data_IF_633805692015
#
_entry.id   IF_633805692015
#
_cell.length_a   1.000
_cell.length_b   1.000
_cell.length_c   1.000
_cell.angle_alpha   90.00
_cell.angle_beta   90.00
_cell.angle_gamma   90.00
#
_symmetry.space_group_name_H-M   'P 1'
#
loop_
_entity.id
_entity.type
_entity.pdbx_description
1 polymer ?
#
# COMPACT_ATOMS: atom_id res chain seq x y z
N UNK A 1 -0.31 19.64 17.19
CA UNK A 1 0.70 19.31 16.36
C UNK A 1 -0.14 18.20 15.15
N UNK A 2 -1.20 18.24 14.85
CA UNK A 2 -1.53 16.86 13.81
C UNK A 2 -1.77 17.66 12.70
N UNK A 3 -2.01 18.84 11.90
CA UNK A 3 -2.11 19.54 10.97
C UNK A 3 -1.73 18.87 9.40
N UNK A 4 -2.21 18.01 9.05
CA UNK A 4 -2.09 17.55 7.88
C UNK A 4 -3.06 17.99 6.92
N UNK A 5 -2.55 19.25 5.84
CA UNK A 5 -3.47 19.46 5.08
C UNK A 5 -4.13 18.55 4.08
N UNK A 6 -5.01 18.33 3.56
CA UNK A 6 -5.89 17.83 2.23
C UNK A 6 -4.21 18.03 1.50
N UNK A 7 -3.92 19.20 0.97
CA UNK A 7 -2.43 18.96 -0.53
C UNK A 7 -1.26 18.37 0.27
N UNK A 8 -1.28 17.66 1.65
CA UNK A 8 -0.07 16.73 2.24
C UNK A 8 -0.62 15.65 1.78
N UNK A 9 -2.06 14.58 2.32
CA UNK A 9 -2.82 13.81 2.02
C UNK A 9 -2.26 13.79 0.73
N UNK A 10 -3.04 14.67 -0.49
CA UNK A 10 -3.34 14.28 -2.07
C UNK A 10 -1.62 13.98 -2.31
N UNK A 11 -0.43 14.92 -2.03
CA UNK A 11 0.72 14.35 -2.31
C UNK A 11 1.40 13.20 -1.97
N UNK A 12 1.20 12.70 -0.67
CA UNK A 12 0.88 11.11 -0.28
C UNK A 12 0.40 10.01 -0.94
N UNK A 13 -0.91 10.24 -1.45
CA UNK A 13 -1.54 9.59 -2.43
C UNK A 13 -0.96 8.97 -4.02
N UNK A 14 -0.13 10.26 -4.24
CA UNK A 14 0.39 9.95 -5.57
C UNK A 14 1.46 10.03 -5.12
N UNK A 15 2.65 9.85 -4.63
CA UNK A 15 3.74 8.90 -4.59
C UNK A 15 3.76 8.16 -4.36
N UNK A 16 2.54 7.53 -3.53
CA UNK A 16 2.30 5.96 -3.36
C UNK A 16 1.85 5.61 -5.20
N UNK A 17 0.83 6.30 -5.59
CA UNK A 17 0.39 5.80 -7.30
C UNK A 17 1.59 5.72 -8.60
N UNK A 18 2.31 6.78 -8.53
CA UNK A 18 3.42 7.10 -9.54
C UNK A 18 4.32 5.94 -9.69
N UNK A 19 4.75 4.96 -8.45
CA UNK A 19 5.60 4.04 -9.14
C UNK A 19 4.94 2.64 -10.09
N UNK A 20 3.84 2.87 -9.97
CA UNK A 20 3.17 2.19 -11.15
C UNK A 20 3.60 2.37 -12.56
N UNK A 21 3.49 3.69 -13.13
CA UNK A 21 4.33 4.05 -14.11
C UNK A 21 5.94 3.38 -14.75
N UNK A 22 6.01 3.12 -13.62
CA UNK A 22 7.35 1.99 -14.10
C UNK A 22 7.43 1.12 -14.19
N UNK A 23 6.25 0.15 -14.10
CA UNK A 23 5.42 -1.28 -15.06
C UNK A 23 5.49 -1.28 -16.44
N UNK A 24 4.57 0.06 -17.02
CA UNK A 24 4.76 0.70 -17.95
C UNK A 24 5.91 0.66 -18.81
N UNK A 25 6.87 1.73 -18.34
CA UNK A 25 8.14 1.83 -18.85
C UNK A 25 9.11 0.61 -18.57
N UNK A 26 8.96 -0.56 -17.55
CA UNK A 26 9.97 -1.90 -17.78
C UNK A 26 9.28 -2.73 -17.85
N UNK A 27 7.99 -2.90 -18.66
CA UNK A 27 7.40 -3.70 -19.95
C UNK A 27 8.21 -4.66 -20.55
N UNK A 28 9.14 -3.91 -21.13
CA UNK A 28 10.43 -4.56 -22.02
C UNK A 28 10.92 -5.85 -21.38
N UNK A 29 11.07 -5.27 -20.03
CA UNK A 29 12.07 -6.19 -18.89
C UNK A 29 11.95 -7.66 -18.75
N UNK A 30 10.44 -7.45 -18.31
CA UNK A 30 9.65 -8.72 -18.22
C UNK A 30 8.93 -9.47 -19.65
N UNK A 31 9.51 -8.83 -20.77
CA UNK A 31 9.05 -9.10 -22.03
C UNK A 31 9.79 -10.74 -22.21
N UNK A 32 9.24 -11.73 -22.86
CA UNK A 32 9.20 -13.19 -23.06
C UNK A 32 8.22 -14.30 -23.45
N UNK A 33 8.69 -15.41 -24.19
CA UNK A 33 8.08 -16.59 -23.69
C UNK A 33 7.41 -16.09 -22.37
N UNK A 34 5.61 -17.39 -22.34
CA UNK A 34 5.02 -17.15 -21.36
C UNK A 34 6.15 -17.83 -19.99
N UNK A 35 6.08 -17.35 -18.91
CA UNK A 35 6.53 -17.82 -17.95
C UNK A 35 6.12 -19.54 -17.40
N UNK A 36 6.13 -19.93 -16.23
CA UNK A 36 5.48 -20.72 -15.73
C UNK A 36 4.33 -20.65 -15.22
N UNK A 37 3.50 -21.60 -15.09
CA UNK A 37 1.84 -21.54 -15.09
C UNK A 37 1.55 -21.17 -16.30
N UNK A 38 1.97 -20.56 -17.41
CA UNK A 38 1.24 -19.60 -18.65
C UNK A 38 0.74 -18.50 -18.33
N UNK A 39 1.68 -17.63 -17.32
CA UNK A 39 1.69 -16.08 -16.57
C UNK A 39 2.59 -15.53 -18.11
N UNK A 40 2.73 -14.05 -17.85
CA UNK A 40 3.54 -13.15 -18.74
C UNK A 40 4.83 -13.44 -17.91
N UNK A 41 5.99 -13.26 -18.55
CA UNK A 41 7.11 -13.35 -18.25
C UNK A 41 7.68 -12.48 -16.40
N UNK A 42 7.93 -12.22 -15.99
CA UNK A 42 8.26 -12.15 -14.25
C UNK A 42 7.21 -11.69 -14.12
N UNK A 43 5.80 -12.39 -13.74
CA UNK A 43 5.13 -12.08 -13.06
C UNK A 43 5.43 -12.41 -11.69
N UNK A 44 5.94 -14.08 -11.47
CA UNK A 44 5.83 -14.69 -10.41
C UNK A 44 6.80 -14.20 -9.80
N UNK A 45 8.04 -13.74 -10.12
CA UNK A 45 9.19 -12.95 -9.04
C UNK A 45 8.92 -11.47 -8.86
N UNK A 46 7.73 -10.61 -9.14
CA UNK A 46 7.32 -9.71 -9.11
C UNK A 46 6.14 -9.81 -7.82
N UNK A 47 5.38 -10.80 -8.08
CA UNK A 47 4.57 -11.19 -6.89
C UNK A 47 5.33 -11.39 -5.49
N UNK A 48 6.44 -12.46 -5.49
CA UNK A 48 7.26 -13.10 -4.78
C UNK A 48 8.13 -11.39 -4.07
N UNK A 49 8.63 -10.68 -4.79
CA UNK A 49 9.11 -9.25 -4.40
C UNK A 49 8.32 -8.33 -3.84
N UNK A 50 6.79 -8.43 -3.76
CA UNK A 50 5.87 -7.13 -3.62
C UNK A 50 5.43 -7.53 -2.52
N UNK A 51 5.13 -8.77 -2.07
CA UNK A 51 4.32 -9.14 -1.15
C UNK A 51 5.72 -9.25 0.13
N UNK A 52 6.70 -9.87 -0.37
CA UNK A 52 8.13 -10.00 0.80
C UNK A 52 8.25 -8.14 1.00
N UNK A 53 8.24 -7.40 0.27
CA UNK A 53 8.50 -6.09 0.13
C UNK A 53 7.19 -5.02 1.21
N UNK A 54 6.11 -6.08 0.60
CA UNK A 54 5.31 -4.90 1.70
C UNK A 54 5.12 -5.55 3.43
N UNK A 55 4.71 -6.74 3.18
CA UNK A 55 5.12 -7.16 4.90
C UNK A 55 6.42 -6.75 5.72
N UNK A 56 7.70 -6.81 4.63
CA UNK A 56 9.10 -6.05 5.67
C UNK A 56 8.73 -4.47 5.77
N UNK A 57 8.21 -3.51 4.50
CA UNK A 57 8.41 -2.76 4.67
C UNK A 57 6.90 -2.01 5.53
N UNK A 58 6.08 -2.45 6.18
CA UNK A 58 5.14 -2.53 7.00
C UNK A 58 5.69 -2.87 8.49
N UNK A 59 5.80 -3.12 8.93
CA UNK A 59 7.18 -3.63 9.84
C UNK A 59 8.19 -2.90 10.19
N UNK A 60 8.94 -2.27 9.31
CA UNK A 60 10.20 -1.57 9.35
C UNK A 60 9.78 -0.01 9.64
N UNK A 61 8.35 0.23 9.06
CA UNK A 61 7.92 1.35 9.13
C UNK A 61 6.85 1.42 10.38
N UNK A 62 6.11 0.88 10.88
CA UNK A 62 6.13 1.03 12.37
C UNK A 62 7.12 0.60 13.40
N UNK A 63 8.32 0.42 13.20
CA UNK A 63 9.22 0.49 14.13
C UNK A 63 10.06 1.87 14.21
N UNK A 64 10.29 2.02 12.97
CA UNK A 64 10.80 3.43 12.62
C UNK A 64 9.59 4.75 13.11
N UNK A 65 8.55 4.56 13.55
CA UNK A 65 7.43 5.78 14.28
C UNK A 65 7.08 5.55 16.05
N UNK A 66 7.42 3.88 15.27
CA UNK A 66 7.55 3.71 17.52
C UNK A 66 8.86 4.19 17.76
N UNK A 67 10.30 4.53 17.24
CA UNK A 67 11.32 5.26 17.91
C UNK A 67 10.86 6.94 17.85
N UNK A 68 10.59 7.20 16.43
CA UNK A 68 9.97 8.73 16.57
C UNK A 68 9.18 8.94 17.60
N UNK A 69 7.96 8.21 17.93
CA UNK A 69 6.98 8.90 18.97
C UNK A 69 7.52 8.52 20.06
N UNK A 70 8.96 8.41 20.72
CA UNK A 70 9.63 8.39 21.83
C UNK A 70 10.75 9.41 21.60
N UNK A 71 10.30 10.02 20.32
CA UNK A 71 11.62 11.24 20.01
C UNK A 71 12.95 11.37 19.57
N UNK A 72 13.18 9.56 19.43
CA UNK A 72 14.42 8.98 19.18
C UNK A 72 14.84 8.82 17.72
N UNK A 73 14.61 10.31 17.36
CA UNK A 73 15.26 10.22 15.70
C UNK A 73 16.39 9.61 15.27
N UNK A 74 17.95 9.87 16.07
CA UNK A 74 19.17 8.32 16.11
C UNK A 74 18.58 7.22 16.08
N UNK A 75 17.39 6.80 17.02
CA UNK A 75 17.19 5.19 17.17
C UNK A 75 15.88 4.88 15.49
N UNK A 76 15.80 5.98 15.33
CA UNK A 76 14.94 5.90 13.84
C UNK A 76 15.52 5.72 12.59
N UNK A 77 16.74 6.66 13.02
CA UNK A 77 17.77 6.61 11.36
C UNK A 77 18.26 5.23 11.39
N UNK A 78 18.49 4.21 12.55
CA UNK A 78 19.69 3.28 12.92
C UNK A 78 18.47 2.40 12.29
N UNK A 79 17.11 1.84 12.80
CA UNK A 79 16.71 1.37 12.24
C UNK A 79 16.41 1.30 10.67
N UNK A 80 16.06 2.15 10.56
CA UNK A 80 15.80 2.48 8.79
C UNK A 80 17.39 2.16 7.77
N UNK A 81 18.34 2.41 8.52
CA UNK A 81 19.24 2.09 8.18
C UNK A 81 19.87 0.76 7.61
N UNK A 82 19.31 0.24 8.42
CA UNK A 82 19.71 -1.26 8.85
C UNK A 82 18.83 -2.05 8.15
N UNK A 83 17.37 -1.75 8.12
CA UNK A 83 16.15 -2.54 7.94
C UNK A 83 16.06 -2.16 6.33
N UNK A 84 16.08 -0.91 5.86
CA UNK A 84 15.21 -0.85 4.61
C UNK A 84 16.61 -1.94 3.36
N UNK A 85 17.59 -1.86 3.78
CA UNK A 85 18.56 -2.57 2.69
C UNK A 85 18.42 -4.01 2.73
N UNK A 86 17.98 -4.84 4.28
CA UNK A 86 17.92 -6.16 4.52
C UNK A 86 16.69 -6.57 3.85
N UNK A 87 15.41 -5.44 3.79
CA UNK A 87 14.18 -5.71 2.95
C UNK A 87 14.58 -5.58 1.34
N UNK A 88 15.30 -5.03 1.16
CA UNK A 88 15.27 -5.32 -0.39
C UNK A 88 16.11 -6.29 -0.65
N UNK A 89 17.17 -6.51 -0.24
CA UNK A 89 17.85 -8.08 -0.15
C UNK A 89 16.75 -8.84 0.06
N UNK A 90 15.80 -8.78 0.96
CA UNK A 90 15.17 -10.04 0.76
C UNK A 90 13.74 -9.87 0.05
N UNK A 91 13.47 -9.17 -0.44
CA UNK A 91 12.38 -8.72 -1.86
C UNK A 91 13.27 -9.24 -2.87
N UNK A 92 14.43 -8.91 -3.65
CA UNK A 92 15.49 -9.53 -4.39
C UNK A 92 15.35 -10.67 -4.45
N UNK A 93 15.53 -11.66 -3.07
CA UNK A 93 16.41 -12.97 -3.31
C UNK A 93 14.69 -14.08 -3.15
N UNK A 94 13.75 -13.18 -2.36
CA UNK A 94 12.18 -13.60 -2.86
C UNK A 94 12.20 -13.90 -4.49
N UNK A 95 12.41 -12.69 -4.97
CA UNK A 95 12.78 -12.62 -6.85
C UNK A 95 13.41 -13.58 -7.75
N UNK A 96 14.46 -13.26 -6.68
CA UNK A 96 15.44 -14.72 -7.57
C UNK A 96 15.05 -15.90 -7.58
N UNK A 97 15.13 -16.56 -6.48
CA UNK A 97 14.40 -17.57 -6.41
C UNK A 97 13.03 -18.15 -6.97
N UNK A 98 12.10 -16.98 -7.09
CA UNK A 98 10.63 -17.55 -7.83
C UNK A 98 11.70 -16.88 -9.50
N UNK A 99 12.44 -16.90 -10.26
CA UNK A 99 12.37 -17.02 -11.44
C UNK A 99 12.85 -17.93 -12.04
N UNK A 100 12.25 -18.50 -12.91
CA UNK A 100 12.37 -19.81 -13.91
C UNK A 100 13.25 -19.15 -15.18
N UNK A 101 14.06 -20.32 -16.12
CA UNK A 101 14.51 -19.44 -17.11
C UNK A 101 13.99 -19.20 -18.08
N UNK A 102 14.36 -17.43 -18.36
CA UNK A 102 14.34 -16.71 -19.07
C UNK A 102 13.50 -15.65 -18.62
N UNK A 103 13.43 -15.65 -17.12
CA UNK A 103 12.49 -14.30 -16.73
C UNK A 103 13.47 -13.72 -15.36
N UNK A 104 14.50 -13.91 -15.67
CA UNK A 104 15.75 -13.35 -15.25
C UNK A 104 15.69 -11.27 -15.30
N UNK A 105 15.03 -11.15 -16.71
CA UNK A 105 14.69 -9.32 -16.68
C UNK A 105 13.78 -8.79 -15.82
N UNK A 106 12.79 -10.02 -15.68
CA UNK A 106 11.02 -9.45 -14.23
C UNK A 106 12.28 -9.59 -13.18
N UNK A 107 12.80 -10.65 -12.64
CA UNK A 107 13.85 -10.16 -11.70
C UNK A 107 14.87 -9.33 -11.27
N UNK A 108 15.55 -9.14 -12.13
CA UNK A 108 16.15 -7.69 -12.12
C UNK A 108 15.10 -6.14 -12.14
N UNK A 109 14.26 -6.21 -12.63
CA UNK A 109 12.86 -5.37 -12.61
C UNK A 109 12.49 -5.53 -11.32
N UNK A 110 12.16 -6.53 -10.59
CA UNK A 110 11.44 -6.60 -8.94
C UNK A 110 12.76 -6.28 -7.95
N UNK A 111 13.90 -6.54 -8.30
CA UNK A 111 15.33 -5.91 -7.61
C UNK A 111 15.46 -4.51 -7.16
N UNK A 112 14.99 -3.64 -8.33
CA UNK A 112 14.48 -2.35 -8.47
C UNK A 112 13.50 -1.80 -7.79
N UNK A 113 12.59 -2.30 -7.58
CA UNK A 113 11.51 -2.18 -7.22
C UNK A 113 11.68 -2.45 -5.85
N UNK A 114 12.48 -3.36 -5.49
CA UNK A 114 13.20 -3.62 -4.10
C UNK A 114 13.40 -2.60 -3.59
N UNK A 115 14.81 -1.81 -3.95
CA UNK A 115 15.08 -1.09 -3.94
C UNK A 115 14.63 0.53 -3.71
N UNK A 116 13.73 0.40 -4.72
CA UNK A 116 12.96 1.98 -4.82
C UNK A 116 12.05 1.79 -3.43
N UNK A 117 11.38 0.63 -3.20
CA UNK A 117 11.06 0.67 -1.79
C UNK A 117 11.14 0.88 -0.71
N UNK A 118 12.47 0.84 -0.32
CA UNK A 118 13.28 1.02 0.70
C UNK A 118 13.75 2.13 0.72
N UNK A 119 13.96 2.49 -0.21
CA UNK A 119 13.97 4.29 -0.18
C UNK A 119 13.02 4.97 -0.38
N UNK A 120 12.13 4.97 -0.45
CA UNK A 120 10.44 5.58 -0.39
C UNK A 120 10.20 4.97 0.85
N UNK A 121 10.09 4.15 1.40
CA UNK A 121 9.95 3.88 3.09
C UNK A 121 10.65 4.75 3.94
N UNK A 122 11.95 5.20 3.86
CA UNK A 122 13.07 5.91 4.26
C UNK A 122 12.47 7.33 4.43
N UNK A 123 12.11 7.87 2.73
CA UNK A 123 11.92 9.11 2.67
C UNK A 123 10.53 9.39 3.33
N UNK A 124 9.41 8.61 2.69
CA UNK A 124 8.02 8.79 4.13
C UNK A 124 8.02 8.79 5.31
N UNK A 125 8.73 7.87 5.67
CA UNK A 125 8.59 7.93 7.41
C UNK A 125 9.35 8.65 7.86
N UNK A 126 10.54 9.73 7.54
CA UNK A 126 10.83 11.18 7.49
C UNK A 126 10.81 12.43 7.42
N UNK A 127 9.76 12.09 6.88
CA UNK A 127 8.67 13.27 6.20
C UNK A 127 8.70 13.94 5.08
N UNK A 128 9.65 13.25 3.78
CA UNK A 128 9.89 13.98 2.98
C UNK A 128 9.21 13.28 1.33
N UNK A 129 7.94 13.40 1.26
CA UNK A 129 6.86 12.63 0.50
C UNK A 129 7.05 13.64 -0.88
N UNK A 130 7.88 15.41 -0.75
CA UNK A 130 8.20 16.22 -2.10
C UNK A 130 9.43 15.59 -2.34
N UNK A 131 9.97 15.09 -2.02
CA UNK A 131 11.74 14.80 -2.69
C UNK A 131 11.52 13.26 -2.96
N UNK A 132 10.38 12.54 -2.91
CA UNK A 132 10.16 11.21 -3.34
C UNK A 132 9.64 11.63 -4.68
N UNK A 133 8.86 12.82 -4.62
CA UNK A 133 7.86 13.28 -5.68
C UNK A 133 8.67 13.95 -6.63
N UNK A 134 9.53 14.58 -6.65
CA UNK A 134 11.09 15.01 -7.50
C UNK A 134 11.61 13.62 -7.81
N UNK A 135 11.87 12.61 -7.40
CA UNK A 135 12.67 11.40 -7.76
C UNK A 135 11.61 11.31 -8.65
N UNK A 136 10.59 10.80 -8.25
CA UNK A 136 9.89 10.38 -9.60
C UNK A 136 8.95 11.00 -10.32
N UNK A 137 9.23 12.25 -10.33
CA UNK A 137 9.15 13.00 -11.86
C UNK A 137 9.61 12.85 -13.28
N UNK A 138 10.54 12.30 -13.66
CA UNK A 138 10.82 11.63 -15.16
C UNK A 138 10.00 10.86 -15.32
N UNK A 139 9.31 9.68 -14.22
CA UNK A 139 8.79 8.84 -15.12
C UNK A 139 7.45 9.42 -15.37
N UNK A 140 6.72 10.20 -15.23
CA UNK A 140 5.81 11.29 -15.10
C UNK A 140 6.09 12.01 -16.84
N UNK A 141 6.92 11.69 -17.13
CA UNK A 141 7.18 12.78 -18.25
C UNK A 141 7.87 11.41 -19.28
N UNK A 142 8.71 10.43 -19.07
CA UNK A 142 8.82 9.66 -19.82
C UNK A 142 7.72 8.83 -20.38
N UNK A 143 6.76 8.24 -19.22
CA UNK A 143 5.66 7.17 -19.76
C UNK A 143 5.24 7.94 -21.03
N UNK A 144 4.47 9.21 -21.04
CA UNK A 144 4.30 9.17 -22.53
C UNK A 144 4.52 9.39 -23.58
N UNK A 145 5.66 10.03 -23.28
CA UNK A 145 6.75 9.95 -24.14
C UNK A 145 7.21 8.68 -24.92
N UNK A 146 7.29 7.41 -24.13
CA UNK A 146 7.65 6.31 -24.36
C UNK A 146 6.58 5.49 -25.30
N UNK A 147 5.39 5.74 -25.32
CA UNK A 147 4.40 5.54 -26.27
C UNK A 147 4.16 6.03 -27.21
N UNK A 148 4.56 7.69 -27.02
CA UNK A 148 3.79 8.55 -28.00
C UNK A 148 5.69 8.78 -29.19
N UNK A 149 6.74 8.56 -28.85
CA UNK A 149 7.75 8.54 -29.54
C UNK A 149 8.42 7.21 -29.39
N UNK A 150 7.97 5.90 -28.82
CA UNK A 150 8.42 4.54 -29.35
C UNK A 150 10.17 4.68 -28.29
N UNK A 151 10.25 4.81 -27.03
CA UNK A 151 11.20 4.98 -26.46
C UNK A 151 12.06 3.52 -26.92
N UNK A 152 13.26 3.89 -26.87
CA UNK A 152 14.41 2.86 -26.76
C UNK A 152 14.25 2.20 -25.44
N UNK A 153 14.50 1.02 -25.54
CA UNK A 153 14.49 0.01 -24.32
C UNK A 153 15.82 0.71 -23.13
N UNK A 154 16.99 0.70 -23.87
CA UNK A 154 18.02 1.87 -23.29
C UNK A 154 17.79 3.08 -22.79
N UNK A 155 16.71 3.47 -23.05
CA UNK A 155 16.09 5.26 -22.67
C UNK A 155 15.64 4.85 -21.81
N UNK A 156 14.53 3.74 -21.63
CA UNK A 156 13.38 3.50 -20.75
C UNK A 156 14.17 3.06 -19.89
N UNK A 157 15.40 2.00 -19.60
CA UNK A 157 16.11 1.52 -18.27
C UNK A 157 16.64 2.85 -17.98
N UNK A 158 17.76 3.48 -18.88
CA UNK A 158 18.26 5.15 -17.82
C UNK A 158 17.16 5.95 -17.28
N UNK A 159 15.87 6.28 -17.40
CA UNK A 159 14.92 6.42 -16.88
C UNK A 159 14.39 6.08 -15.42
N UNK A 160 14.61 4.57 -15.66
CA UNK A 160 14.12 3.69 -14.45
C UNK A 160 15.17 3.56 -13.12
N UNK A 161 16.55 3.43 -14.01
CA UNK A 161 18.02 3.86 -13.31
C UNK A 161 18.00 5.37 -12.35
N UNK A 162 17.87 6.24 -13.35
CA UNK A 162 17.84 7.70 -12.75
C UNK A 162 17.11 7.87 -11.75
N UNK A 163 15.97 7.37 -11.83
CA UNK A 163 14.33 7.87 -10.58
C UNK A 163 14.94 6.83 -9.46
N UNK A 164 15.61 5.75 -9.45
CA UNK A 164 16.05 4.91 -8.55
C UNK A 164 17.32 5.37 -7.97
N UNK A 165 18.03 6.15 -8.41
CA UNK A 165 20.01 6.18 -8.15
C UNK A 165 18.76 7.48 -7.33
N UNK A 166 17.82 8.30 -7.86
CA UNK A 166 17.71 9.99 -7.04
C UNK A 166 16.95 9.52 -6.02
N UNK A 167 16.31 8.71 -6.27
CA UNK A 167 15.46 8.19 -4.51
C UNK A 167 16.21 7.76 -3.86
N UNK A 168 17.16 6.67 -4.02
CA UNK A 168 18.16 6.07 -3.29
C UNK A 168 18.97 7.59 -2.14
N UNK A 169 19.54 8.02 -3.45
CA UNK A 169 20.83 9.28 -2.85
C UNK A 169 19.93 9.95 -2.33
N UNK A 170 18.69 10.56 -2.42
CA UNK A 170 17.89 11.37 -1.54
C UNK A 170 17.73 10.12 0.06
N UNK A 171 17.23 9.10 0.15
CA UNK A 171 17.25 8.62 0.81
C UNK A 171 18.44 8.27 2.23
N UNK A 172 19.52 7.68 1.53
CA UNK A 172 20.82 8.21 2.10
C UNK A 172 20.84 9.70 2.79
N UNK A 173 20.62 11.04 1.96
CA UNK A 173 21.09 12.14 2.61
C UNK A 173 19.96 12.50 3.29
N UNK A 174 18.69 12.03 3.86
CA UNK A 174 18.02 12.03 4.88
C UNK A 174 17.83 11.30 6.16
N UNK A 175 19.02 10.19 5.93
CA UNK A 175 19.61 9.37 7.19
C UNK A 175 20.90 9.91 7.56
N UNK A 176 21.74 11.13 6.68
CA UNK A 176 22.98 11.31 7.49
C UNK A 176 22.42 12.45 8.48
N UNK A 177 22.90 12.47 9.79
CA UNK A 177 23.25 12.91 10.96
C UNK A 177 23.39 14.80 10.14
N UNK A 178 22.42 15.44 10.02
CA UNK A 178 22.44 16.81 10.13
C UNK A 178 23.04 17.29 11.51
N UNK A 179 23.60 18.40 11.53
CA UNK A 179 24.25 18.92 12.95
C UNK A 179 23.41 19.49 13.75
N UNK A 180 21.87 19.74 13.52
CA UNK A 180 20.58 19.48 14.72
C UNK A 180 19.75 18.71 14.76
N UNK A 181 20.08 16.97 15.07
CA UNK A 181 19.48 16.25 15.65
C UNK A 181 19.16 16.42 17.51
N UNK A 182 18.24 17.12 17.85
CA UNK A 182 18.13 17.18 19.30
C UNK A 182 18.75 15.80 20.13
N UNK A 183 19.88 15.65 20.51
CA UNK A 183 20.51 14.80 21.66
C UNK A 183 19.36 14.18 21.83
N UNK A 184 19.63 12.41 21.78
CA UNK A 184 19.14 11.64 22.38
C UNK A 184 17.90 11.78 23.18
N UNK A 185 16.45 11.38 22.91
CA UNK A 185 14.93 11.63 24.12
C UNK A 185 15.54 10.76 25.32
N UNK A 186 14.63 10.94 26.39
CA UNK A 186 15.08 10.82 27.68
C UNK A 186 15.71 9.51 27.84
N UNK A 187 16.99 9.67 28.37
CA UNK A 187 17.58 8.01 28.46
C UNK A 187 17.21 7.52 29.47
N UNK A 188 16.46 6.09 29.03
CA UNK A 188 15.55 5.25 29.91
C UNK A 188 14.16 4.64 29.35
N UNK A 189 13.98 4.71 28.43
CA UNK A 189 12.78 4.11 27.41
C UNK A 189 13.01 3.07 27.37
N UNK A 190 12.31 1.95 27.59
CA UNK A 190 11.74 0.61 26.79
C UNK A 190 12.10 0.85 25.46
N UNK A 191 12.93 -0.30 24.91
CA UNK A 191 13.30 0.16 22.96
C UNK A 191 11.94 -0.57 22.33
N UNK A 192 11.18 -0.13 21.46
CA UNK A 192 9.83 -1.15 20.93
C UNK A 192 10.45 -2.52 20.95
N UNK A 193 9.61 -3.63 21.21
CA UNK A 193 9.92 -5.03 21.11
C UNK A 193 10.14 -5.06 19.78
N UNK A 194 11.04 -6.26 18.91
CA UNK A 194 10.65 -6.95 17.89
C UNK A 194 9.28 -7.62 16.92
N UNK A 195 8.89 -8.06 18.40
CA UNK A 195 7.53 -8.74 18.85
C UNK A 195 6.29 -8.15 18.08
N UNK A 196 6.53 -6.58 18.33
CA UNK A 196 5.64 -5.58 18.19
C UNK A 196 5.36 -5.20 16.93
N UNK A 197 6.59 -5.53 15.79
CA UNK A 197 6.39 -5.66 14.59
C UNK A 197 5.98 -6.70 13.27
N UNK A 198 5.72 -7.98 14.35
CA UNK A 198 4.66 -8.71 13.50
C UNK A 198 3.48 -8.75 13.26
N UNK A 199 2.66 -8.33 13.57
CA UNK A 199 0.69 -8.19 13.15
C UNK A 199 1.30 -6.81 12.21
N UNK A 200 1.98 -5.85 12.14
CA UNK A 200 2.36 -5.20 10.98
C UNK A 200 2.42 -5.74 10.02
N UNK A 201 3.41 -6.54 10.02
CA UNK A 201 4.36 -7.62 8.98
C UNK A 201 2.98 -8.37 8.48
N UNK A 202 2.40 -8.85 9.61
CA UNK A 202 0.96 -9.88 8.92
C UNK A 202 -0.04 -8.68 8.25
N UNK A 203 0.09 -7.52 9.00
CA UNK A 203 -0.93 -6.53 8.31
C UNK A 203 -0.44 -6.29 6.81
N UNK A 204 0.28 -5.99 6.82
CA UNK A 204 1.09 -5.46 5.43
C UNK A 204 1.00 -6.80 4.09
N UNK A 205 1.25 -8.20 4.35
CA UNK A 205 1.29 -9.49 3.82
C UNK A 205 -0.32 -9.08 3.15
N UNK A 206 -1.73 -9.23 4.47
CA UNK A 206 -2.60 -9.62 3.90
C UNK A 206 -3.22 -8.85 2.96
N UNK A 207 -3.25 -7.26 3.15
CA UNK A 207 -3.74 -6.10 2.67
C UNK A 207 -3.23 -6.16 1.62
N UNK A 208 -1.59 -6.46 1.39
CA UNK A 208 -1.17 -6.45 0.02
C UNK A 208 -1.30 -7.21 -1.20
N UNK A 209 -1.27 -8.16 -0.37
CA UNK A 209 -1.87 -9.68 -1.40
C UNK A 209 -3.22 -9.76 -1.88
N UNK A 210 -4.34 -9.10 -0.83
CA UNK A 210 -5.55 -8.31 -1.18
C UNK A 210 -5.55 -7.52 -2.22
N UNK A 211 -5.12 -6.91 -2.39
CA UNK A 211 -4.63 -5.66 -3.14
C UNK A 211 -3.99 -6.18 -4.54
N UNK A 212 -3.11 -7.01 -4.45
CA UNK A 212 -2.35 -7.85 -5.85
C UNK A 212 -4.05 -8.79 -6.14
N UNK A 213 -4.19 -9.23 -5.79
CA UNK A 213 -5.71 -10.31 -6.50
C UNK A 213 -6.53 -9.27 -7.07
N UNK A 214 -6.90 -8.07 -6.67
CA UNK A 214 -7.64 -7.13 -7.37
C UNK A 214 -6.82 -6.28 -8.33
N UNK A 215 -5.57 -6.64 -8.60
CA UNK A 215 -4.67 -5.79 -9.18
C UNK A 215 -4.52 -7.14 -10.83
N UNK A 216 -4.33 -8.09 -10.05
CA UNK A 216 -4.15 -9.41 -11.35
C UNK A 216 -4.84 -10.31 -11.34
N UNK A 217 -6.05 -10.42 -10.67
CA UNK A 217 -7.33 -11.49 -10.38
C UNK A 217 -7.17 -12.12 -11.96
N UNK A 218 -8.10 -10.99 -12.31
CA UNK A 218 -8.34 -11.45 -13.91
C UNK A 218 -7.15 -12.33 -14.71
N UNK A 219 -5.95 -11.68 -14.77
CA UNK A 219 -4.49 -11.83 -15.43
C UNK A 219 -5.04 -14.08 -14.67
N UNK A 220 -4.60 -14.00 -13.19
CA UNK A 220 -4.47 -15.34 -13.07
C UNK A 220 -5.99 -16.15 -13.49
N UNK A 221 -6.91 -15.86 -13.41
CA UNK A 221 -8.07 -16.49 -13.78
C UNK A 221 -8.43 -16.68 -15.30
N UNK A 222 -7.07 -16.58 -16.09
CA UNK A 222 -6.72 -16.28 -17.68
C UNK A 222 -8.21 -15.16 -18.56
N UNK A 223 -8.23 -14.27 -17.59
CA UNK A 223 -9.21 -12.94 -18.32
C UNK A 223 -8.43 -12.71 -19.16
N UNK A 224 -9.21 -11.85 -20.60
CA UNK A 224 -8.66 -11.02 -21.54
C UNK A 224 -8.07 -9.82 -21.34
N UNK A 225 -6.71 -9.53 -22.23
CA UNK A 225 -6.23 -8.09 -22.02
C UNK A 225 -7.18 -6.95 -21.46
N UNK A 226 -7.89 -6.66 -21.70
CA UNK A 226 -8.97 -5.76 -21.26
C UNK A 226 -9.42 -5.88 -19.87
N UNK A 227 -9.86 -7.01 -19.52
CA UNK A 227 -10.02 -7.47 -17.71
C UNK A 227 -9.31 -6.96 -16.58
N UNK A 228 -8.00 -7.57 -17.72
CA UNK A 228 -6.34 -7.31 -16.48
C UNK A 228 -6.03 -5.81 -16.57
N UNK A 229 -6.26 -5.09 -17.76
CA UNK A 229 -6.26 -3.55 -17.98
C UNK A 229 -6.72 -2.90 -16.85
N UNK A 230 -8.24 -2.97 -16.64
CA UNK A 230 -9.42 -3.12 -15.84
C UNK A 230 -8.86 -3.35 -14.12
N UNK A 231 -8.06 -4.43 -14.06
CA UNK A 231 -7.61 -4.50 -12.56
C UNK A 231 -6.56 -3.78 -12.02
N UNK A 232 -5.28 -3.21 -12.82
CA UNK A 232 -4.43 -2.36 -13.00
C UNK A 232 -5.20 -1.21 -12.95
N UNK A 233 -6.23 -0.78 -13.41
CA UNK A 233 -7.28 0.70 -13.20
C UNK A 233 -7.22 0.80 -11.70
N UNK A 234 -8.07 -0.18 -10.94
CA UNK A 234 -8.40 -0.63 -9.82
C UNK A 234 -7.43 -1.00 -8.59
N UNK A 235 -6.10 -1.25 -8.98
CA UNK A 235 -5.04 -1.07 -8.09
C UNK A 235 -4.48 0.53 -8.47
N UNK A 236 -4.69 1.28 -9.37
CA UNK A 236 -4.37 2.25 -9.72
C UNK A 236 -5.28 3.35 -8.52
N UNK A 237 -6.24 3.36 -8.90
CA UNK A 237 -7.77 3.86 -8.11
C UNK A 237 -7.53 3.72 -6.16
N UNK A 238 -7.62 2.63 -6.25
CA UNK A 238 -7.17 2.82 -4.48
C UNK A 238 -5.46 3.05 -4.14
N UNK A 239 -4.59 3.33 -4.74
CA UNK A 239 -3.34 3.74 -4.54
C UNK A 239 -3.70 4.87 -4.26
N UNK A 240 -4.24 5.64 -5.53
CA UNK A 240 -4.54 7.29 -5.67
C UNK A 240 -5.88 7.57 -4.37
N UNK A 241 -6.17 6.90 -4.27
CA UNK A 241 -7.44 7.10 -2.81
C UNK A 241 -6.83 6.96 -1.60
N UNK A 242 -5.48 6.69 -1.55
CA UNK A 242 -5.05 6.05 0.07
C UNK A 242 -4.65 7.73 0.49
N UNK A 243 -4.47 8.73 -0.22
CA UNK A 243 -4.59 10.27 -0.11
C UNK A 243 -5.50 10.98 0.61
N UNK A 244 -6.78 10.56 -0.12
CA UNK A 244 -7.86 11.36 0.23
C UNK A 244 -8.55 10.32 1.87
N UNK A 245 -8.00 9.16 1.83
CA UNK A 245 -8.40 8.05 2.83
C UNK A 245 -7.61 8.80 4.41
N UNK A 246 -6.00 9.27 4.02
CA UNK A 246 -5.75 9.85 5.45
C UNK A 246 -6.05 10.51 5.78
N UNK A 247 -6.21 11.74 4.71
CA UNK A 247 -7.12 12.62 4.49
C UNK A 247 -8.46 12.61 6.11
N UNK A 248 -9.17 11.40 5.92
CA UNK A 248 -10.64 11.22 6.26
C UNK A 248 -10.08 10.45 7.93
N UNK A 249 -9.22 9.55 7.43
CA UNK A 249 -8.86 9.55 9.29
C UNK A 249 -8.33 10.01 10.19
N UNK A 250 -7.53 11.20 9.54
CA UNK A 250 -7.35 12.41 10.33
C UNK A 250 -8.68 12.98 10.69
N UNK A 251 -9.54 13.85 9.86
CA UNK A 251 -11.42 14.36 10.18
C UNK A 251 -11.95 13.36 11.22
N UNK A 252 -11.55 11.62 10.98
CA UNK A 252 -12.29 10.92 11.68
C UNK A 252 -11.38 11.40 13.32
N UNK A 253 -10.07 11.27 13.48
CA UNK A 253 -9.43 11.50 14.89
C UNK A 253 -10.06 12.47 15.48
N UNK A 254 -9.90 13.81 14.69
CA UNK A 254 -10.29 15.04 15.31
C UNK A 254 -12.00 15.41 15.90
N UNK A 255 -13.03 14.43 14.98
CA UNK A 255 -14.45 14.45 14.99
C UNK A 255 -14.50 13.81 16.40
N UNK A 256 -13.87 12.50 16.55
CA UNK A 256 -13.77 11.48 17.96
C UNK A 256 -13.34 12.25 19.27
N UNK A 257 -12.33 12.75 19.33
CA UNK A 257 -11.46 14.03 20.22
C UNK A 257 -12.70 15.32 20.50
N UNK A 258 -13.46 15.71 19.64
CA UNK A 258 -14.72 16.85 19.73
C UNK A 258 -15.73 16.23 20.45
N UNK A 259 -16.13 14.68 19.99
CA UNK A 259 -17.09 14.45 20.39
C UNK A 259 -17.01 13.63 22.14
N UNK A 260 -15.80 13.36 22.20
CA UNK A 260 -15.11 13.54 23.98
C UNK A 260 -15.37 14.53 25.03
N UNK A 261 -15.32 15.65 24.35
CA UNK A 261 -15.65 17.10 24.71
C UNK A 261 -17.06 17.34 25.21
N UNK A 262 -17.38 16.87 24.18
CA UNK A 262 -19.13 17.12 24.07
C UNK A 262 -20.05 16.16 24.62
N UNK A 263 -20.02 15.04 24.43
CA UNK A 263 -20.81 13.80 24.67
C UNK A 263 -20.95 13.25 26.39
N UNK A 264 -21.71 13.57 26.81
CA UNK A 264 -22.64 13.33 28.31
C UNK A 264 -22.72 12.25 28.74
N UNK A 265 -22.92 11.20 27.95
CA UNK A 265 -23.29 9.64 27.93
C UNK A 265 -22.38 8.75 27.00
N UNK A 266 -22.13 7.55 27.05
CA UNK A 266 -21.32 6.34 26.16
C UNK A 266 -22.45 5.87 25.37
N UNK A 267 -23.36 5.96 25.00
CA UNK A 267 -24.48 5.62 24.24
C UNK A 267 -24.32 7.01 23.06
N UNK A 268 -24.56 7.93 23.74
CA UNK A 268 -24.52 8.92 22.68
C UNK A 268 -23.34 9.30 21.98
N UNK A 269 -22.16 9.09 22.64
CA UNK A 269 -20.67 8.97 21.88
C UNK A 269 -20.54 8.10 20.97
N UNK A 270 -20.89 6.79 21.58
CA UNK A 270 -20.83 5.68 20.28
C UNK A 270 -21.77 5.97 19.09
N UNK A 271 -23.42 6.55 19.08
CA UNK A 271 -23.80 6.83 18.15
C UNK A 271 -23.30 7.70 16.77
N UNK A 272 -22.75 9.15 17.97
CA UNK A 272 -21.68 10.18 16.78
C UNK A 272 -20.46 9.57 16.33
N UNK A 273 -19.83 8.89 16.81
CA UNK A 273 -18.79 8.04 16.83
C UNK A 273 -18.99 6.95 15.12
N UNK A 274 -20.12 6.57 15.51
CA UNK A 274 -20.59 5.15 14.00
C UNK A 274 -20.99 6.52 13.44
N UNK A 275 -21.89 7.56 13.38
CA UNK A 275 -22.39 8.68 11.95
C UNK A 275 -21.12 8.97 11.68
N UNK A 276 -20.33 9.45 12.33
CA UNK A 276 -18.64 10.31 11.65
C UNK A 276 -17.68 9.44 11.02
N UNK A 277 -17.82 7.86 11.71
CA UNK A 277 -17.38 6.41 10.78
C UNK A 277 -17.73 6.21 9.24
N UNK A 278 -19.71 6.15 9.60
CA UNK A 278 -20.23 6.12 8.23
C UNK A 278 -19.77 7.02 7.51
N UNK A 279 -19.68 8.31 7.74
CA UNK A 279 -19.83 9.48 6.99
C UNK A 279 -18.23 9.44 6.31
N UNK A 280 -17.20 9.08 7.13
CA UNK A 280 -15.83 9.34 6.02
C UNK A 280 -15.69 8.24 5.14
N UNK A 281 -15.92 6.92 5.94
CA UNK A 281 -16.20 5.43 5.12
C UNK A 281 -16.97 5.75 3.80
N UNK A 282 -18.10 6.65 3.47
CA UNK A 282 -18.87 6.91 2.44
C UNK A 282 -18.27 6.98 1.91
N UNK A 283 -17.74 9.09 2.15
CA UNK A 283 -16.96 9.85 1.44
C UNK A 283 -15.72 8.92 0.92
N UNK A 284 -14.75 8.10 1.46
CA UNK A 284 -13.93 7.34 0.94
C UNK A 284 -14.67 6.89 -0.35
N UNK A 285 -15.35 5.57 -0.13
CA UNK A 285 -15.85 4.85 -1.02
C UNK A 285 -16.33 5.51 -2.58
N UNK A 286 -17.16 6.79 -2.32
CA UNK A 286 -17.81 8.01 -3.54
C UNK A 286 -15.99 7.98 -4.29
N UNK A 287 -15.30 8.60 -3.92
CA UNK A 287 -13.53 8.82 -4.04
C UNK A 287 -13.19 7.39 -5.12
N UNK A 288 -13.41 6.60 -4.36
CA UNK A 288 -12.93 5.50 -5.37
C UNK A 288 -13.48 5.16 -5.88
N UNK A 289 -14.99 5.27 -6.08
CA UNK A 289 -15.25 4.98 -7.32
C UNK A 289 -15.84 6.09 -8.29
N UNK A 290 -15.29 7.31 -7.99
CA UNK A 290 -15.06 8.38 -8.83
C UNK A 290 -13.55 8.39 -9.73
N UNK A 291 -12.70 7.71 -9.11
CA UNK A 291 -11.27 7.43 -9.68
C UNK A 291 -11.46 6.33 -10.27
N UNK A 292 -12.08 4.95 -10.11
CA UNK A 292 -12.05 4.09 -11.26
C UNK A 292 -13.04 3.86 -12.18
N UNK A 293 -14.28 4.80 -12.24
CA UNK A 293 -15.36 4.93 -13.26
C UNK A 293 -14.10 5.99 -14.18
N UNK A 294 -13.59 7.11 -13.62
CA UNK A 294 -12.49 8.18 -14.43
C UNK A 294 -11.22 7.00 -15.36
N UNK A 295 -10.64 5.83 -14.22
CA UNK A 295 -9.60 5.28 -15.08
C UNK A 295 -10.29 4.27 -16.09
N UNK A 296 -11.74 3.78 -15.58
CA UNK A 296 -12.21 3.12 -16.74
C UNK A 296 -12.26 3.53 -18.10
N UNK A 297 -12.43 5.12 -18.20
CA UNK A 297 -12.26 5.41 -19.32
C UNK A 297 -10.86 5.34 -20.64
N UNK A 298 -10.29 5.53 -19.54
CA UNK A 298 -8.67 5.13 -20.40
C UNK A 298 -8.39 3.81 -21.13
N UNK A 299 -9.52 2.61 -20.87
CA UNK A 299 -9.67 1.71 -21.64
C UNK A 299 -10.84 1.14 -22.23
N UNK A 300 -10.71 1.95 -23.80
CA UNK A 300 -11.89 2.62 -24.36
C UNK A 300 -12.80 0.60 -24.81
N UNK A 301 -12.02 -0.23 -24.71
CA UNK A 301 -12.24 -1.73 -25.26
C UNK A 301 -13.57 -2.65 -23.91
N UNK A 302 -13.27 -1.88 -22.84
CA UNK A 302 -13.71 -2.70 -22.03
C UNK A 302 -14.96 -2.69 -21.54
N UNK A 303 -15.88 -1.71 -22.36
CA UNK A 303 -17.32 -0.76 -21.21
C UNK A 303 -16.55 -0.19 -19.86
N UNK A 304 -17.97 0.60 -19.75
CA UNK A 304 -18.13 0.72 -17.87
C UNK A 304 -17.69 -0.81 -17.25
N UNK A 305 -17.36 -0.16 -16.17
CA UNK A 305 -16.46 -1.26 -14.83
C UNK A 305 -18.12 -1.65 -14.60
N UNK A 306 -18.25 -3.17 -14.83
CA UNK A 306 -19.34 -4.37 -14.34
C UNK A 306 -19.47 -3.92 -13.25
N UNK A 307 -20.51 -3.92 -12.56
CA UNK A 307 -21.47 -3.33 -11.15
C UNK A 307 -20.63 -4.14 -10.23
N UNK A 308 -20.80 -5.54 -10.55
CA UNK A 308 -19.79 -6.52 -9.75
C UNK A 308 -18.62 -6.37 -9.42
N UNK A 309 -17.77 -5.86 -10.30
CA UNK A 309 -16.07 -5.58 -10.13
C UNK A 309 -16.71 -3.97 -9.78
N UNK A 310 -17.39 -3.16 -9.73
CA UNK A 310 -17.20 -1.84 -8.80
C UNK A 310 -17.30 -2.41 -7.30
N UNK A 311 -18.45 -3.03 -6.96
CA UNK A 311 -18.87 -3.98 -5.69
C UNK A 311 -17.79 -4.40 -5.32
N UNK A 312 -17.05 -5.08 -6.04
CA UNK A 312 -15.68 -5.71 -5.00
C UNK A 312 -14.70 -5.04 -4.83
N UNK A 313 -14.47 -3.69 -5.65
CA UNK A 313 -13.45 -2.47 -5.37
C UNK A 313 -13.98 -2.15 -4.16
N UNK A 314 -15.00 -1.65 -4.08
CA UNK A 314 -15.85 -0.85 -2.93
C UNK A 314 -15.51 -1.77 -1.65
N UNK A 315 -15.62 -3.27 -1.61
CA UNK A 315 -15.71 -3.88 -0.45
C UNK A 315 -14.13 -4.10 -0.43
N UNK A 316 -13.29 -4.21 -0.63
CA UNK A 316 -11.80 -3.99 -1.19
C UNK A 316 -11.30 -2.85 -0.50
N UNK A 317 -12.01 -1.74 -0.77
CA UNK A 317 -11.58 -0.13 0.05
C UNK A 317 -12.14 -0.04 1.13
N UNK A 318 -13.73 -0.67 1.84
CA UNK A 318 -13.94 -0.97 2.88
C UNK A 318 -12.80 -1.93 3.54
N UNK A 319 -12.54 -2.82 3.25
CA UNK A 319 -11.30 -3.64 4.04
C UNK A 319 -10.06 -2.62 4.18
N UNK A 320 -9.76 -2.03 3.25
CA UNK A 320 -8.27 -1.84 4.05
C UNK A 320 -8.27 -0.20 4.68
N UNK A 321 -9.35 0.79 4.36
CA UNK A 321 -9.75 1.72 5.11
C UNK A 321 -10.50 1.31 6.30
N UNK A 322 -11.18 0.58 7.02
CA UNK A 322 -11.49 0.70 8.38
C UNK A 322 -10.40 -0.45 9.02
N UNK A 323 -9.35 -1.86 8.08
CA UNK A 323 -7.91 -1.97 8.57
C UNK A 323 -6.92 -1.12 8.75
N UNK A 324 -6.95 -0.07 8.10
CA UNK A 324 -6.09 1.28 8.73
C UNK A 324 -6.26 1.99 9.57
N UNK A 325 -7.80 2.36 9.47
CA UNK A 325 -8.34 3.02 10.59
C UNK A 325 -7.90 2.24 12.05
N UNK A 326 -8.43 0.79 12.50
CA UNK A 326 -8.24 0.11 13.62
C UNK A 326 -6.97 -0.01 14.11
N UNK A 327 -5.74 0.04 12.86
CA UNK A 327 -4.58 -0.11 12.62
C UNK A 327 -3.82 0.98 13.48
N UNK A 328 -4.18 2.78 12.98
CA UNK A 328 -4.06 3.71 13.42
C UNK A 328 -4.75 3.85 15.36
N UNK A 329 -5.57 3.14 15.22
CA UNK A 329 -6.11 2.96 16.83
C UNK A 329 -5.40 2.14 17.81
N UNK A 330 -4.71 1.60 17.18
CA UNK A 330 -3.71 0.46 18.07
C UNK A 330 -4.15 -1.18 18.06
N UNK A 331 -5.54 -0.93 17.15
CA UNK A 331 -6.63 -2.79 17.16
C UNK A 331 -5.53 -3.18 15.76
N UNK A 332 -4.29 -3.49 15.34
CA UNK A 332 -3.71 -3.54 14.55
C UNK A 332 -3.82 -5.30 14.13
N UNK A 333 -3.87 -5.81 15.35
CA UNK A 333 -3.74 -7.38 15.59
C UNK A 333 -4.99 -8.12 14.61
N UNK A 334 -6.34 -7.95 15.28
CA UNK A 334 -7.28 -8.26 14.66
C UNK A 334 -7.29 -7.39 13.39
N UNK A 335 -7.18 -6.13 12.95
CA UNK A 335 -7.14 -5.86 11.29
C UNK A 335 -5.98 -6.93 10.85
N UNK A 336 -5.12 -6.78 11.29
CA UNK A 336 -4.17 -8.20 10.30
C UNK A 336 -4.40 -9.50 10.04
N UNK A 337 -4.92 -10.59 11.52
CA UNK A 337 -5.61 -11.77 11.20
C UNK A 337 -6.77 -11.35 10.54
N UNK A 338 -7.72 -10.95 10.39
CA UNK A 338 -8.82 -10.71 9.25
C UNK A 338 -8.69 -10.38 7.68
N UNK A 339 -7.79 -9.78 7.29
CA UNK A 339 -7.13 -9.36 6.35
C UNK A 339 -5.99 -10.22 5.55
N UNK A 340 -4.76 -11.04 6.42
CA UNK A 340 -4.85 -12.30 6.06
C UNK A 340 -5.51 -13.62 6.04
N UNK A 341 -6.17 -13.72 6.69
CA UNK A 341 -7.70 -14.71 6.52
C UNK A 341 -8.00 -14.61 5.30
N UNK A 342 -8.53 -13.60 4.53
CA UNK A 342 -9.24 -13.04 3.72
C UNK A 342 -8.19 -13.12 2.24
N UNK A 343 -7.01 -12.59 2.63
CA UNK A 343 -5.84 -13.35 1.50
C UNK A 343 -5.48 -15.01 1.90
N UNK A 344 -5.49 -15.30 2.30
CA UNK A 344 -4.98 -17.13 2.46
C UNK A 344 -6.42 -17.89 2.08
N UNK A 345 -7.50 -17.33 2.36
CA UNK A 345 -8.37 -17.41 1.43
C UNK A 345 -8.66 -17.46 0.09
N UNK A 346 -8.19 -16.17 -0.02
CA UNK A 346 -8.41 -15.92 -2.04
C UNK A 346 -7.20 -16.88 -2.16
N UNK A 347 -6.19 -17.38 -1.83
CA UNK A 347 -4.77 -17.77 -2.18
C UNK A 347 -5.05 -19.72 -1.98
N UNK A 348 -5.45 -19.99 -1.02
CA UNK A 348 -5.60 -21.39 -1.15
C UNK A 348 -7.21 -22.18 -1.71
N UNK A 349 -7.96 -21.02 -2.05
CA UNK A 349 -9.01 -21.51 -2.96
C UNK A 349 -8.85 -22.32 -4.49
N UNK A 350 -8.19 -21.58 -5.26
CA UNK A 350 -7.44 -22.34 -6.38
C UNK A 350 -6.62 -23.87 -5.96
N UNK A 351 -5.98 -23.78 -5.27
CA UNK A 351 -5.24 -24.72 -4.83
C UNK A 351 -6.26 -26.31 -4.50
N UNK A 352 -7.20 -26.08 -3.88
CA UNK A 352 -8.35 -26.63 -3.27
C UNK A 352 -9.45 -27.03 -4.22
N UNK A 353 -9.00 -26.80 -5.54
CA UNK A 353 -10.37 -26.76 -6.54
C UNK A 353 -11.83 -26.23 -5.69
N UNK A 354 -11.41 -25.31 -5.20
CA UNK A 354 -13.09 -24.60 -4.36
C UNK A 354 -13.24 -23.48 -5.10
N UNK A 355 -14.52 -23.68 -5.97
CA UNK A 355 -15.07 -22.51 -6.11
C UNK A 355 -14.86 -21.73 -7.43
N UNK A 356 -15.46 -20.97 -7.93
CA UNK A 356 -14.93 -19.98 -8.83
C UNK A 356 -13.95 -18.81 -7.76
N UNK A 357 -13.22 -18.53 -8.68
CA UNK A 357 -12.39 -17.63 -8.16
C UNK A 357 -12.51 -16.14 -7.88
N UNK A 358 -13.59 -15.79 -8.31
CA UNK A 358 -14.49 -14.43 -8.26
C UNK A 358 -15.21 -14.27 -7.33
N UNK A 359 -16.41 -15.74 -7.15
CA UNK A 359 -16.82 -15.90 -6.21
C UNK A 359 -16.45 -15.58 -4.78
N UNK A 360 -15.40 -16.85 -4.52
CA UNK A 360 -14.49 -16.32 -3.45
C UNK A 360 -13.91 -15.12 -2.97
N UNK A 361 -13.14 -14.54 -4.35
CA UNK A 361 -12.81 -13.51 -3.45
C UNK A 361 -13.47 -12.32 -2.91
N UNK A 362 -14.79 -12.34 -3.82
CA UNK A 362 -16.12 -11.56 -3.29
C UNK A 362 -16.33 -11.96 -2.03
N UNK A 363 -17.00 -12.96 -1.41
CA UNK A 363 -17.20 -13.87 -0.14
C UNK A 363 -16.19 -13.01 0.52
N UNK A 364 -14.71 -13.55 0.33
CA UNK A 364 -13.59 -13.31 1.45
C UNK A 364 -13.58 -12.56 1.61
N UNK A 365 -13.60 -10.94 0.76
CA UNK A 365 -13.62 -9.71 0.88
C UNK A 365 -15.12 -9.04 1.77
N UNK A 366 -16.13 -9.45 0.97
CA UNK A 366 -17.37 -9.28 2.35
C UNK A 366 -17.67 -9.45 3.38
N UNK A 367 -16.87 -10.68 3.18
CA UNK A 367 -16.81 -11.35 5.48
C UNK A 367 -15.71 -10.33 5.77
N UNK A 368 -14.68 -9.70 5.33
CA UNK A 368 -13.74 -8.84 6.17
C UNK A 368 -14.47 -7.86 6.12
N UNK A 369 -14.66 -7.04 5.38
CA UNK A 369 -15.44 -6.20 5.12
C UNK A 369 -16.63 -5.58 6.41
N UNK A 370 -17.32 -6.69 6.16
CA UNK A 370 -18.46 -6.86 7.32
C UNK A 370 -17.99 -6.88 9.01
N UNK A 371 -16.98 -7.82 8.93
CA UNK A 371 -16.36 -8.00 10.13
C UNK A 371 -15.66 -6.73 10.68
N UNK A 372 -14.63 -6.21 9.67
CA UNK A 372 -13.74 -4.60 10.03
C UNK A 372 -15.00 -3.28 10.67
N UNK A 373 -16.03 -3.92 10.00
CA UNK A 373 -17.36 -2.78 10.47
C UNK A 373 -17.71 -3.19 11.52
N UNK A 374 -17.72 -4.47 11.53
CA UNK A 374 -18.52 -4.21 13.30
C UNK A 374 -17.82 -4.31 14.25
N UNK A 375 -15.88 -4.81 14.10
CA UNK A 375 -15.01 -4.32 15.08
C UNK A 375 -14.49 -2.82 15.14
N UNK A 376 -14.65 -2.51 14.09
CA UNK A 376 -15.01 -0.52 14.00
C UNK A 376 -15.36 -0.12 15.05
N UNK A 377 -16.95 -0.20 14.65
CA UNK A 377 -18.25 0.19 15.73
C UNK A 377 -17.75 -0.07 16.87
N UNK A 378 -17.52 -1.57 17.47
CA UNK A 378 -17.31 -1.83 18.64
C UNK A 378 -16.02 -1.22 19.47
N UNK A 379 -14.83 -1.14 18.44
CA UNK A 379 -13.48 -0.86 19.58
C UNK A 379 -13.56 0.97 19.57
N UNK A 380 -13.69 1.06 18.27
CA UNK A 380 -13.95 2.86 17.96
C UNK A 380 -15.08 3.85 18.81
N UNK A 381 -16.24 2.79 18.97
CA UNK A 381 -17.25 3.68 20.07
C UNK A 381 -16.85 3.40 21.25
N UNK A 382 -15.94 2.81 22.39
CA UNK A 382 -15.62 3.15 23.23
C UNK A 382 -14.53 4.60 23.88
N UNK A 383 -14.92 5.28 25.05
CA UNK A 383 -14.03 6.34 24.74
C UNK A 383 -12.58 6.10 25.14
N UNK A 384 -12.29 4.81 25.40
CA UNK A 384 -10.84 4.68 26.30
C UNK A 384 -9.95 4.76 24.77
N UNK A 385 -10.74 3.91 23.52
CA UNK A 385 -9.83 4.07 21.96
C UNK A 385 -8.86 5.57 21.54
N UNK A 386 -9.87 6.46 22.06
CA UNK A 386 -9.56 7.69 21.63
C UNK A 386 -8.03 8.43 23.05
N UNK A 387 -8.12 8.27 23.77
CA UNK A 387 -7.20 8.57 24.75
C UNK A 387 -5.73 8.35 24.70
N UNK A 388 -5.15 7.75 23.49
CA UNK A 388 -3.77 7.33 22.81
C UNK A 388 -3.04 8.82 21.96
#
# INVERSE_FOLDING_TARGET
>A
PWHTGLGDALLRGLVFALPGLAYLLGGPLAAGPPGRHGLPAGTVPLIAAAVTGWMWNQALAHRAYAWLGLGDRQAAARALLLGAPAGALAGTAAACLAAGPGEWGGAAFAAGQCLYLAAATVLLVLGRPAALLAALAPLVAATPLAYAAELPGAARTAVLLGCLATAAALAVRALRPGGAWPSAGPRGRAAPRRADCLPYALFGLGTGSLVLYAAIGDLLAGGGPARTALGLVDAAALTLSMGPAEWLLHRFRDAGTAGLRAATAPAAFRRATAGVLAGCLGAYLTVLALLAALGSLAVPAAGGPPATRLAALLLLGTVLWSALLLQSFGAVVPAALVCAAAAATQTAAPALGAGDPHTVAAGSTGAAALLLAVLGCALLGRATAHRR
#
